data_IF_122885936242
#
_entry.id   IF_122885936242
#
_cell.length_a   1.000
_cell.length_b   1.000
_cell.length_c   1.000
_cell.angle_alpha   90.00
_cell.angle_beta   90.00
_cell.angle_gamma   90.00
#
_symmetry.space_group_name_H-M   'P 1'
#
loop_
_entity.id
_entity.type
_entity.pdbx_description
1 polymer ?
#
# COMPACT_ATOMS: atom_id res chain seq x y z
N UNK A 1 7.00 -3.69 14.94
CA UNK A 1 6.43 -2.45 15.40
C UNK A 1 8.09 -2.57 16.23
N UNK A 2 7.57 -0.76 16.66
CA UNK A 2 9.06 -0.23 17.22
C UNK A 2 10.08 -0.76 18.25
N UNK A 3 9.14 -1.34 19.18
CA UNK A 3 9.33 -1.52 20.62
C UNK A 3 9.86 -0.43 21.00
N UNK A 4 9.34 0.22 21.71
CA UNK A 4 9.36 1.23 22.64
C UNK A 4 10.32 1.56 23.64
N UNK A 5 9.86 -0.21 24.28
CA UNK A 5 9.94 -0.62 25.76
C UNK A 5 10.89 -1.55 25.57
N UNK A 6 12.07 -1.73 24.23
CA UNK A 6 12.64 -3.25 24.53
C UNK A 6 12.60 -3.82 22.98
N UNK A 7 12.96 -5.14 23.10
CA UNK A 7 13.11 -5.93 21.99
C UNK A 7 11.96 -5.62 21.46
N UNK A 8 11.70 -5.27 19.71
CA UNK A 8 10.46 -5.42 19.12
C UNK A 8 10.01 -7.06 18.96
N UNK A 9 8.73 -7.03 19.70
CA UNK A 9 7.72 -7.92 19.43
C UNK A 9 7.28 -8.54 18.39
N UNK A 10 7.26 -9.73 17.88
CA UNK A 10 6.65 -9.67 16.30
C UNK A 10 4.93 -10.02 17.15
N UNK A 11 4.84 -9.65 15.65
CA UNK A 11 3.10 -9.77 15.12
C UNK A 11 2.75 -10.58 14.09
N UNK A 12 1.85 -11.80 14.94
CA UNK A 12 1.28 -12.97 14.16
C UNK A 12 0.40 -12.13 13.70
N UNK A 13 0.06 -12.07 12.17
CA UNK A 13 -0.92 -11.72 11.21
C UNK A 13 -1.50 -12.85 10.42
N UNK A 14 -2.77 -13.76 10.82
CA UNK A 14 -2.98 -14.74 9.72
C UNK A 14 -3.80 -14.38 8.89
N UNK A 15 -3.68 -15.33 7.49
CA UNK A 15 -3.65 -14.91 6.07
C UNK A 15 -5.32 -14.37 6.47
N UNK A 16 -6.29 -14.71 6.94
CA UNK A 16 -7.68 -14.24 7.13
C UNK A 16 -7.27 -12.76 7.30
N UNK A 17 -6.33 -12.25 8.05
CA UNK A 17 -6.56 -10.61 7.87
C UNK A 17 -6.11 -9.88 6.79
N UNK A 18 -5.90 -10.50 6.07
CA UNK A 18 -5.88 -9.80 4.99
C UNK A 18 -6.27 -10.49 3.58
N UNK A 19 -7.00 -11.39 3.93
CA UNK A 19 -8.33 -11.53 3.07
C UNK A 19 -9.81 -10.80 3.50
N UNK A 20 -10.03 -10.17 4.34
CA UNK A 20 -10.67 -9.03 4.74
C UNK A 20 -10.85 -8.09 3.38
N UNK A 21 -10.08 -7.64 2.55
CA UNK A 21 -9.56 -6.81 1.36
C UNK A 21 -10.47 -7.39 0.15
N UNK A 22 -10.94 -8.59 0.02
CA UNK A 22 -11.42 -9.41 -0.98
C UNK A 22 -12.94 -9.08 -0.55
N UNK A 23 -13.57 -8.75 0.42
CA UNK A 23 -14.87 -8.17 1.15
C UNK A 23 -15.14 -6.79 1.13
N UNK A 24 -13.99 -5.63 0.71
CA UNK A 24 -13.92 -4.73 0.56
C UNK A 24 -14.28 -4.08 -1.06
N UNK A 25 -13.82 -5.63 -1.98
CA UNK A 25 -13.76 -5.52 -3.32
C UNK A 25 -15.06 -5.84 -4.08
N UNK A 26 -15.75 -6.82 -3.44
CA UNK A 26 -17.20 -7.80 -3.72
C UNK A 26 -18.34 -6.92 -2.79
N UNK A 27 -17.85 -6.04 -1.95
CA UNK A 27 -19.14 -5.57 -1.27
C UNK A 27 -19.93 -4.24 -1.99
N UNK A 28 -21.08 -4.00 -1.03
CA UNK A 28 -21.78 -2.87 -1.69
C UNK A 28 -21.23 -1.69 -1.67
N UNK A 29 -21.50 -1.21 -2.66
CA UNK A 29 -21.22 0.89 -2.55
C UNK A 29 -21.81 1.25 -1.46
N UNK A 30 -21.43 2.54 -1.15
CA UNK A 30 -21.85 3.35 -0.11
C UNK A 30 -22.30 4.73 -0.41
N UNK A 31 -23.05 4.76 -0.54
CA UNK A 31 -24.16 5.79 -1.47
C UNK A 31 -23.26 6.23 -2.72
N UNK A 32 -23.60 4.96 -3.36
CA UNK A 32 -23.24 4.84 -4.94
C UNK A 32 -21.40 5.02 -5.22
N UNK A 33 -20.98 5.18 -4.14
CA UNK A 33 -19.24 5.31 -4.02
C UNK A 33 -18.69 3.81 -3.80
N UNK A 34 -17.68 3.14 -4.01
CA UNK A 34 -16.55 2.21 -3.94
C UNK A 34 -16.02 2.59 -2.71
N UNK A 35 -15.55 1.36 -1.88
CA UNK A 35 -14.46 1.53 -0.69
C UNK A 35 -13.30 2.28 -1.49
N UNK A 36 -13.20 3.36 -0.54
CA UNK A 36 -11.85 3.65 -0.98
C UNK A 36 -10.21 2.63 -1.49
N UNK A 37 -10.33 1.86 -0.52
CA UNK A 37 -9.84 0.75 -1.15
C UNK A 37 -9.66 -0.03 -2.86
N UNK A 38 -11.28 -0.06 -3.07
CA UNK A 38 -11.14 -0.34 -4.37
C UNK A 38 -10.84 0.99 -5.57
N UNK A 39 -11.29 2.17 -4.90
CA UNK A 39 -10.66 3.17 -5.62
C UNK A 39 -9.53 3.31 -5.82
N UNK A 40 -8.73 2.66 -4.73
CA UNK A 40 -7.02 2.76 -4.96
C UNK A 40 -6.69 1.86 -5.75
N UNK A 41 -7.45 1.16 -6.07
CA UNK A 41 -7.08 -0.43 -7.09
C UNK A 41 -7.36 -0.01 -8.44
N UNK A 42 -7.91 0.49 -8.61
CA UNK A 42 -8.46 0.88 -9.79
C UNK A 42 -7.76 0.93 -11.20
N UNK A 43 -6.41 1.82 -10.94
CA UNK A 43 -4.72 2.16 -11.95
C UNK A 43 -4.33 0.76 -11.81
N UNK A 44 -3.48 0.21 -13.08
CA UNK A 44 -3.18 -0.64 -13.49
C UNK A 44 -1.57 -0.66 -12.65
N UNK A 45 -1.17 0.25 -11.87
CA UNK A 45 0.29 0.65 -11.55
C UNK A 45 -0.31 1.47 -10.40
N UNK A 46 0.00 1.09 -8.99
CA UNK A 46 -0.06 1.87 -7.81
C UNK A 46 1.61 2.12 -7.46
N UNK A 47 2.06 3.16 -6.59
CA UNK A 47 3.27 3.65 -6.67
C UNK A 47 3.14 3.85 -4.62
N UNK A 48 3.88 2.50 -4.03
CA UNK A 48 4.45 2.50 -2.69
C UNK A 48 5.64 2.72 -2.28
N UNK A 49 6.01 3.63 -1.90
CA UNK A 49 7.48 3.60 -0.98
C UNK A 49 7.39 3.16 0.38
N UNK A 50 6.56 2.56 0.66
CA UNK A 50 6.31 2.32 1.98
C UNK A 50 7.09 0.93 2.22
N UNK A 51 8.15 0.37 2.83
CA UNK A 51 9.24 -0.88 2.46
C UNK A 51 8.51 -1.95 3.12
N UNK A 52 8.42 -3.25 2.59
CA UNK A 52 7.42 -4.53 2.92
C UNK A 52 8.15 -4.78 4.42
N UNK A 53 9.24 -4.62 5.15
CA UNK A 53 9.15 -4.65 6.00
C UNK A 53 7.95 -4.12 7.36
N UNK A 54 7.67 -2.91 6.64
CA UNK A 54 6.62 -1.82 7.57
C UNK A 54 4.76 -2.83 7.29
N UNK A 55 4.46 -2.66 7.79
CA UNK A 55 2.80 -3.86 7.61
C UNK A 55 1.96 -3.42 6.75
N UNK A 56 2.03 -2.15 6.51
CA UNK A 56 1.61 -1.56 5.23
C UNK A 56 2.00 -1.96 4.15
N UNK A 57 3.22 -2.14 3.83
CA UNK A 57 3.82 -2.42 3.00
C UNK A 57 3.53 -4.26 2.92
N UNK A 58 4.17 -4.71 3.46
CA UNK A 58 3.62 -6.18 3.06
C UNK A 58 2.15 -6.56 2.75
N UNK A 59 1.05 -5.54 3.49
CA UNK A 59 0.08 -5.72 3.27
C UNK A 59 -1.08 -5.07 1.55
N UNK A 60 0.24 -4.12 0.96
CA UNK A 60 0.10 -4.10 0.09
C UNK A 60 0.52 -4.64 -0.98
N UNK A 61 1.85 -4.99 -1.09
CA UNK A 61 2.44 -6.37 -1.57
C UNK A 61 1.60 -8.14 -2.22
N UNK A 62 0.39 -8.19 -0.43
CA UNK A 62 -0.66 -9.51 -0.65
C UNK A 62 -1.88 -8.65 -1.53
N UNK A 63 -2.56 -7.64 -0.63
CA UNK A 63 -3.91 -7.25 -1.24
C UNK A 63 -3.95 -6.51 -2.43
N UNK A 64 -2.63 -5.83 -3.06
CA UNK A 64 -2.41 -4.24 -4.36
C UNK A 64 -2.27 -5.80 -5.50
N UNK A 65 -0.76 -6.22 -4.53
CA UNK A 65 -0.20 -7.13 -5.92
C UNK A 65 -0.56 -8.78 -5.92
N UNK A 66 -1.26 -9.13 -5.07
CA UNK A 66 -1.73 -10.74 -5.02
C UNK A 66 -3.22 -11.20 -5.72
N UNK A 67 -4.20 -10.48 -4.78
CA UNK A 67 -5.19 -10.51 -4.95
C UNK A 67 -6.64 -9.66 -5.65
N UNK A 68 -5.34 -8.22 -5.88
CA UNK A 68 -6.04 -7.58 -6.90
C UNK A 68 -5.54 -7.47 -8.62
N UNK A 69 -4.15 -8.33 -8.58
CA UNK A 69 -3.70 -8.41 -9.84
C UNK A 69 -2.88 -6.90 -10.22
N UNK A 70 -2.47 -6.05 -9.00
CA UNK A 70 -1.75 -4.76 -9.98
C UNK A 70 -0.56 -4.61 -9.67
N UNK A 71 0.33 -4.03 -10.72
CA UNK A 71 1.60 -3.66 -10.33
C UNK A 71 1.68 -2.59 -9.26
N UNK A 72 3.00 -3.14 -8.82
CA UNK A 72 3.27 -1.99 -7.80
C UNK A 72 4.72 -1.69 -7.93
N UNK A 73 4.52 -0.07 -7.99
CA UNK A 73 5.91 0.76 -7.94
C UNK A 73 6.78 0.88 -6.76
N UNK A 74 7.49 0.45 -6.50
CA UNK A 74 8.73 0.85 -5.54
C UNK A 74 9.27 1.59 -4.92
N UNK A 75 9.51 2.21 -4.00
CA UNK A 75 10.74 3.52 -3.68
C UNK A 75 11.96 3.14 -4.12
N UNK A 76 12.50 4.37 -4.58
CA UNK A 76 14.32 4.45 -4.99
C UNK A 76 15.00 3.87 -3.79
N UNK A 77 15.54 2.30 -3.44
CA UNK A 77 15.85 1.79 -2.53
C UNK A 77 16.94 2.50 -1.78
N UNK A 78 17.95 3.35 -2.29
CA UNK A 78 19.45 3.69 -2.29
C UNK A 78 19.48 5.06 -1.97
N UNK A 79 17.83 5.95 -1.80
CA UNK A 79 17.11 7.45 -1.95
C UNK A 79 16.65 7.31 -0.75
N UNK A 80 16.77 8.28 0.64
CA UNK A 80 15.62 8.69 1.65
C UNK A 80 14.38 9.01 0.64
N UNK A 81 12.88 8.71 0.98
CA UNK A 81 12.07 9.27 0.57
C UNK A 81 11.53 10.58 0.84
N UNK A 82 11.73 11.53 -0.41
CA UNK A 82 11.36 13.04 0.05
C UNK A 82 10.36 13.27 -0.97
N UNK A 83 9.08 14.25 -0.57
CA UNK A 83 7.83 15.06 -1.71
C UNK A 83 9.08 15.17 -3.02
N UNK A 84 9.78 15.29 -3.23
CA UNK A 84 10.15 15.88 -4.49
C UNK A 84 10.48 14.60 -5.59
N UNK A 85 11.31 13.00 -4.56
CA UNK A 85 11.75 11.74 -5.53
C UNK A 85 9.93 11.21 -5.12
N UNK A 86 9.40 11.41 -4.46
CA UNK A 86 8.06 10.66 -4.64
C UNK A 86 7.23 11.58 -5.71
N UNK A 87 6.93 12.72 -5.88
CA UNK A 87 6.08 13.37 -6.99
C UNK A 87 7.32 13.04 -8.36
N UNK A 88 8.85 13.12 -8.52
CA UNK A 88 9.30 12.52 -9.58
C UNK A 88 9.30 10.93 -9.51
N UNK A 89 9.04 9.95 -8.94
CA UNK A 89 8.51 8.74 -9.32
C UNK A 89 7.26 8.42 -9.64
N UNK A 90 6.04 9.21 -9.50
CA UNK A 90 4.90 9.57 -9.92
C UNK A 90 5.28 9.76 -11.33
N UNK A 91 5.75 10.84 -11.75
CA UNK A 91 5.85 11.71 -13.10
C UNK A 91 6.15 10.38 -14.14
N UNK A 92 7.40 9.46 -13.76
CA UNK A 92 7.93 8.61 -14.73
C UNK A 92 7.96 6.94 -14.21
N UNK A 93 6.89 7.21 -13.19
CA UNK A 93 6.80 5.45 -13.28
C UNK A 93 5.31 4.99 -13.97
N UNK A 94 4.45 6.04 -14.50
CA UNK A 94 3.21 6.08 -15.11
C UNK A 94 2.24 5.29 -13.94
N UNK A 95 2.20 5.25 -12.69
CA UNK A 95 1.36 4.80 -11.44
C UNK A 95 0.27 5.79 -11.48
N UNK A 96 -0.83 5.46 -11.49
CA UNK A 96 -2.52 6.23 -11.16
C UNK A 96 -2.89 6.51 -10.01
N UNK A 97 -2.17 5.58 -9.36
CA UNK A 97 -2.43 5.99 -7.86
C UNK A 97 -1.37 5.86 -6.82
N UNK A 98 -1.48 6.26 -5.20
CA UNK A 98 -0.14 6.57 -4.80
C UNK A 98 -0.82 6.38 -3.15
N UNK A 99 -0.10 5.33 -2.65
CA UNK A 99 -0.07 5.15 -0.87
C UNK A 99 1.17 5.54 -0.66
N UNK A 100 1.17 6.91 0.33
CA UNK A 100 2.12 7.54 0.94
C UNK A 100 2.26 7.44 2.30
N UNK A 101 3.01 7.44 3.13
CA UNK A 101 2.63 7.90 4.41
C UNK A 101 2.88 9.25 5.11
N UNK A 102 1.90 9.38 5.66
CA UNK A 102 1.63 10.54 5.88
C UNK A 102 2.70 11.90 6.11
N UNK A 103 4.08 11.56 6.60
CA UNK A 103 4.86 12.76 6.71
C UNK A 103 4.87 13.06 4.92
N UNK A 104 4.58 12.32 3.92
CA UNK A 104 5.05 12.96 2.54
C UNK A 104 3.89 13.91 1.65
N UNK A 105 2.68 13.61 2.66
CA UNK A 105 1.32 14.55 2.01
C UNK A 105 1.44 16.19 2.62
#
# INVERSE_FOLDING_TARGET
TSGTTGIPKPVVVRQGGFAIFDGLRNGPEFHGTPSSFVHLCMPSKIYTPVPQFHAAGVALAINVGIFYGKALVYGVPDRPLSADLATQTLVHSGAGAAFLPPSIL
#
